data_IF_574828231762
#
_entry.id   IF_574828231762
#
_cell.length_a   1.000
_cell.length_b   1.000
_cell.length_c   1.000
_cell.angle_alpha   90.00
_cell.angle_beta   90.00
_cell.angle_gamma   90.00
#
_symmetry.space_group_name_H-M   'P 1'
#
loop_
_entity.id
_entity.type
_entity.pdbx_description
1 polymer ?
#
# COMPACT_ATOMS: atom_id res chain seq x y z
N UNK A 1 -1.82 23.31 28.04
CA UNK A 1 -2.94 23.15 26.41
C UNK A 1 -1.88 22.87 25.91
N UNK A 2 -2.09 21.70 24.96
CA UNK A 2 -1.24 20.55 24.51
C UNK A 2 -1.78 21.48 23.17
N UNK A 3 -0.13 22.68 23.02
CA UNK A 3 -0.04 22.80 21.50
C UNK A 3 -0.23 21.68 20.48
N UNK A 4 -1.03 21.33 19.82
CA UNK A 4 -0.98 20.80 18.59
C UNK A 4 -0.68 21.41 17.58
N UNK A 5 0.87 22.02 17.08
CA UNK A 5 1.99 22.54 15.59
C UNK A 5 0.46 22.84 14.68
N UNK A 6 0.21 24.18 15.16
CA UNK A 6 0.01 24.91 13.25
C UNK A 6 0.15 24.27 11.90
N UNK A 7 -0.01 24.04 11.22
CA UNK A 7 0.07 23.43 9.95
C UNK A 7 0.28 24.92 9.17
N UNK A 8 1.48 25.74 9.17
CA UNK A 8 1.57 26.61 8.15
C UNK A 8 1.95 26.14 6.93
N UNK A 9 0.43 26.51 5.96
CA UNK A 9 0.64 26.56 4.55
C UNK A 9 -0.46 26.16 3.61
N UNK A 10 -0.16 27.18 2.81
CA UNK A 10 -1.36 27.92 1.88
C UNK A 10 -2.84 26.74 2.25
N UNK A 11 -3.89 27.57 2.37
CA UNK A 11 -5.50 27.21 2.53
C UNK A 11 -5.82 25.25 3.01
N UNK A 12 -5.67 25.35 4.11
CA UNK A 12 -6.48 24.58 4.78
C UNK A 12 -7.84 25.35 5.38
N UNK A 13 -8.81 24.93 3.58
CA UNK A 13 -10.14 24.98 3.66
C UNK A 13 -11.06 24.76 4.89
N UNK A 14 -10.67 23.40 4.56
CA UNK A 14 -11.87 22.32 5.53
C UNK A 14 -11.11 21.17 5.80
N UNK A 15 -12.08 20.43 6.54
CA UNK A 15 -11.55 18.85 6.37
C UNK A 15 -11.29 17.88 5.61
N UNK A 16 -11.88 18.37 4.48
CA UNK A 16 -11.02 17.38 3.13
C UNK A 16 -9.50 17.51 3.16
N UNK A 17 -9.37 18.45 3.36
CA UNK A 17 -7.58 18.86 2.77
C UNK A 17 -7.14 18.21 4.01
N UNK A 18 -7.04 17.67 5.05
CA UNK A 18 -6.62 16.96 6.52
C UNK A 18 -6.72 15.23 5.99
N UNK A 19 -8.34 15.25 5.11
CA UNK A 19 -8.22 13.60 4.69
C UNK A 19 -7.79 13.60 3.28
N UNK A 20 -7.50 14.81 2.79
CA UNK A 20 -6.54 14.36 1.47
C UNK A 20 -4.71 14.35 1.57
N UNK A 21 -4.59 15.12 2.77
CA UNK A 21 -2.87 15.15 3.01
C UNK A 21 -2.48 13.50 3.67
N UNK A 22 -3.93 13.34 4.69
CA UNK A 22 -3.36 11.58 5.01
C UNK A 22 -3.80 10.66 3.98
N UNK A 23 -4.32 10.97 3.23
CA UNK A 23 -4.42 9.57 1.96
C UNK A 23 -2.87 9.87 1.04
N UNK A 24 -2.56 11.00 0.78
CA UNK A 24 -1.15 11.25 0.29
C UNK A 24 -0.08 10.47 1.14
N UNK A 25 -0.05 11.38 2.03
CA UNK A 25 1.01 10.15 3.56
C UNK A 25 0.88 8.74 3.10
N UNK A 26 -0.54 8.30 3.30
CA UNK A 26 -0.62 6.81 3.90
C UNK A 26 -0.03 6.13 2.39
N UNK A 27 -0.32 6.95 0.93
CA UNK A 27 -0.08 6.10 -0.06
C UNK A 27 1.41 6.10 -0.53
N UNK A 28 2.23 6.82 0.12
CA UNK A 28 3.50 7.28 0.00
C UNK A 28 4.09 8.12 -1.02
N UNK A 29 2.77 9.10 -1.58
CA UNK A 29 2.90 9.66 -2.76
C UNK A 29 3.68 11.09 -2.35
N UNK A 30 3.71 11.28 -1.44
CA UNK A 30 4.74 12.48 -0.85
C UNK A 30 4.81 13.69 -1.50
N UNK A 31 3.41 15.05 -1.74
CA UNK A 31 3.28 15.84 -2.19
C UNK A 31 4.03 16.98 -1.10
N UNK A 32 5.10 17.19 -1.81
CA UNK A 32 6.16 18.30 -0.63
C UNK A 32 5.73 19.83 -0.96
N UNK A 33 4.25 19.93 -1.23
CA UNK A 33 3.35 21.11 -1.19
C UNK A 33 3.27 21.80 0.61
N UNK A 34 2.24 20.57 1.06
CA UNK A 34 2.37 20.66 2.56
C UNK A 34 3.55 20.16 3.39
N UNK A 35 4.09 21.16 3.76
CA UNK A 35 5.18 20.49 5.00
C UNK A 35 4.84 21.06 6.38
N UNK A 36 4.33 19.74 6.70
CA UNK A 36 4.29 19.32 8.52
C UNK A 36 5.69 20.07 9.26
N UNK A 37 5.14 21.12 10.53
CA UNK A 37 5.84 21.34 11.06
C UNK A 37 6.27 20.18 12.31
N UNK A 38 7.32 20.44 12.88
CA UNK A 38 7.72 19.74 14.22
C UNK A 38 6.92 18.45 14.68
N UNK A 39 5.76 18.34 15.30
CA UNK A 39 5.43 16.75 15.75
C UNK A 39 4.34 16.03 14.41
N UNK A 40 4.31 16.82 13.36
CA UNK A 40 3.23 16.43 12.17
C UNK A 40 4.47 15.24 11.66
N UNK A 41 5.73 15.72 11.77
CA UNK A 41 6.70 15.26 10.69
C UNK A 41 6.79 13.60 10.92
N UNK A 42 6.99 13.16 12.50
CA UNK A 42 6.87 11.59 13.02
C UNK A 42 5.51 11.17 12.86
N UNK A 43 4.31 11.56 13.01
CA UNK A 43 2.93 11.31 12.95
C UNK A 43 2.72 10.65 11.10
N UNK A 44 3.19 11.93 9.93
CA UNK A 44 2.95 11.35 9.12
C UNK A 44 3.93 10.30 8.24
N UNK A 45 5.27 10.28 8.61
CA UNK A 45 6.17 9.08 8.67
C UNK A 45 5.43 7.54 9.16
N UNK A 46 4.75 7.50 10.42
CA UNK A 46 4.31 6.19 10.93
C UNK A 46 3.21 5.92 10.02
N UNK A 47 2.35 7.22 9.23
CA UNK A 47 1.01 7.01 8.61
C UNK A 47 1.48 6.36 7.14
N UNK A 48 2.78 6.83 6.56
CA UNK A 48 3.09 6.58 5.48
C UNK A 48 4.05 5.26 5.53
N UNK A 49 4.65 4.80 6.92
CA UNK A 49 4.86 2.92 6.79
C UNK A 49 3.98 2.13 6.80
N UNK A 50 2.88 2.57 7.64
CA UNK A 50 1.80 1.71 7.78
C UNK A 50 0.39 1.72 6.47
N UNK A 51 1.01 2.74 5.72
CA UNK A 51 -0.03 2.44 4.23
C UNK A 51 1.01 1.47 3.45
N UNK A 52 2.09 1.58 3.09
CA UNK A 52 3.07 1.18 2.68
C UNK A 52 3.03 -0.73 3.26
N UNK A 53 2.79 -1.12 4.74
CA UNK A 53 2.84 -2.23 5.28
C UNK A 53 1.73 -2.92 4.44
N UNK A 54 0.37 -1.79 4.65
CA UNK A 54 -0.93 -2.89 4.42
C UNK A 54 -1.17 -2.56 2.68
N UNK A 55 -0.12 -2.06 2.12
CA UNK A 55 -0.44 -2.46 0.26
C UNK A 55 0.50 -3.70 0.29
N UNK A 56 1.69 -3.86 0.95
CA UNK A 56 2.52 -5.25 0.76
C UNK A 56 2.21 -6.25 1.32
N UNK A 57 1.55 -6.27 2.69
CA UNK A 57 0.65 -7.23 2.66
C UNK A 57 -0.73 -7.62 1.57
N UNK A 58 -1.15 -6.82 1.50
CA UNK A 58 -2.10 -6.76 0.07
C UNK A 58 -1.42 -7.25 -0.81
N UNK A 59 -0.57 -6.90 -1.10
CA UNK A 59 0.18 -7.58 -2.50
C UNK A 59 0.63 -9.07 -2.53
N UNK A 60 0.86 -9.17 -1.25
CA UNK A 60 1.23 -10.91 -0.85
C UNK A 60 -0.20 -11.96 -1.06
N UNK A 61 -0.89 -10.97 -0.41
CA UNK A 61 -2.23 -11.90 -0.18
C UNK A 61 -2.84 -12.13 -2.05
N UNK A 62 -3.01 -11.35 -2.52
CA UNK A 62 -3.07 -11.43 -3.81
C UNK A 62 -2.25 -12.53 -4.32
N UNK A 63 -0.83 -12.82 -4.21
CA UNK A 63 -0.04 -13.55 -4.76
C UNK A 63 -0.50 -15.11 -3.89
N UNK A 64 -0.94 -15.29 -2.99
CA UNK A 64 -1.22 -16.38 -2.63
C UNK A 64 -2.46 -17.09 -2.96
N UNK A 65 -3.43 -15.76 -3.01
CA UNK A 65 -4.71 -15.72 -3.85
C UNK A 65 -4.69 -16.52 -5.22
N UNK A 66 -3.97 -15.94 -5.47
CA UNK A 66 -3.22 -16.55 -7.48
C UNK A 66 -3.32 -17.79 -7.55
N UNK A 67 -1.81 -17.96 -6.50
CA UNK A 67 -1.66 -19.07 -5.86
C UNK A 67 -2.41 -20.43 -5.54
N UNK A 68 -3.72 -20.23 -5.09
CA UNK A 68 -4.49 -20.81 -4.54
C UNK A 68 -5.61 -21.34 -5.73
N UNK A 69 -5.86 -19.99 -6.59
CA UNK A 69 -7.10 -19.91 -7.63
C UNK A 69 -6.42 -20.36 -8.78
N UNK A 70 -5.18 -20.23 -9.36
CA UNK A 70 -4.23 -20.67 -10.14
C UNK A 70 -4.02 -21.96 -9.86
N UNK A 71 -4.52 -23.32 -9.55
CA UNK A 71 -4.21 -24.70 -9.65
C UNK A 71 -3.40 -24.73 -11.35
N UNK A 72 -2.40 -24.28 -11.46
CA UNK A 72 -1.63 -25.28 -12.92
C UNK A 72 -2.64 -25.89 -13.08
N UNK A 73 -2.96 -25.88 -14.29
CA UNK A 73 -3.10 -26.84 -15.37
C UNK A 73 -1.86 -27.37 -15.33
N UNK A 74 -1.65 -28.36 -15.00
CA UNK A 74 -0.31 -29.30 -14.96
C UNK A 74 -0.41 -29.07 -16.34
N UNK A 75 1.01 -28.67 -17.29
CA UNK A 75 1.33 -28.90 -18.23
C UNK A 75 0.92 -30.31 -19.01
N UNK A 76 -0.52 -30.80 -19.50
CA UNK A 76 -0.81 -31.53 -19.62
C UNK A 76 0.31 -32.59 -20.24
N UNK A 77 0.99 -33.72 -19.87
CA UNK A 77 2.05 -34.45 -20.36
C UNK A 77 0.88 -34.78 -21.97
N UNK A 78 2.18 -34.57 -22.86
CA UNK A 78 1.41 -34.88 -24.31
C UNK A 78 1.44 -36.25 -24.15
N UNK A 79 0.51 -37.35 -24.73
CA UNK A 79 -0.25 -38.89 -24.16
C UNK A 79 0.71 -39.43 -25.19
N UNK A 80 2.00 -38.85 -25.70
CA UNK A 80 2.80 -39.92 -26.69
C UNK A 80 4.14 -40.38 -25.87
N UNK A 81 4.00 -40.31 -24.20
CA UNK A 81 4.78 -40.74 -23.75
C UNK A 81 4.21 -41.67 -22.64
N UNK A 82 3.94 -42.85 -23.35
CA UNK A 82 3.65 -44.18 -22.42
C UNK A 82 4.25 -45.04 -23.45
N UNK A 83 5.02 -45.60 -22.79
CA UNK A 83 6.05 -46.74 -23.05
C UNK A 83 4.72 -48.14 -22.98
N UNK A 84 4.91 -48.61 -24.33
CA UNK A 84 4.29 -49.90 -24.52
C UNK A 84 5.05 -51.04 -23.96
N UNK A 85 4.94 -51.04 -22.92
CA UNK A 85 5.77 -52.91 -22.14
C UNK A 85 4.58 -53.82 -22.27
N UNK A 86 4.48 -55.07 -23.21
CA UNK A 86 4.39 -56.43 -23.40
C UNK A 86 4.56 -56.80 -21.85
#
# INVERSE_FOLDING_TARGET
>A
MLEIGSLEGLQIVGPLDYFYFSIVAYTSLGMGDIVPSDHLRFITGIETLNGLLLIAWSSSFIYIAMAKLWSWRTCVEPGWRKPERT
#
